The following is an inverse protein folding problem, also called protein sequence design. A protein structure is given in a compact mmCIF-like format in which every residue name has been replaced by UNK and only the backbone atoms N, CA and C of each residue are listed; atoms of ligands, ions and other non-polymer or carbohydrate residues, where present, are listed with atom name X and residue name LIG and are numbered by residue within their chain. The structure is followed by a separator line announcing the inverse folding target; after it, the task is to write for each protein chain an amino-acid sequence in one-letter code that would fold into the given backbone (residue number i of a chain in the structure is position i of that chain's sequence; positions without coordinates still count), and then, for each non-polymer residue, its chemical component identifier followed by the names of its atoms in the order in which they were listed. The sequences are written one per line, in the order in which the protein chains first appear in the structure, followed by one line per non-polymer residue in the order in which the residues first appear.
data_IF_953139251487
#
_entry.id   IF_953139251487
#
_cell.length_a   1.000
_cell.length_b   1.000
_cell.length_c   1.000
_cell.angle_alpha   90.00
_cell.angle_beta   90.00
_cell.angle_gamma   90.00
#
_symmetry.space_group_name_H-M   'P 1'
#
loop_
_entity.id
_entity.type
_entity.pdbx_description
1 polymer ?
#
# COMPACT_ATOMS: atom_id res chain seq x y z
N UNK A 1 -7.71 -12.07 -2.57
CA UNK A 1 -6.07 -11.63 -2.72
C UNK A 1 -5.69 -11.18 -1.24
N UNK A 2 -4.16 -11.13 -1.08
CA UNK A 2 -3.84 -10.74 0.78
C UNK A 2 -2.70 -10.08 0.43
N UNK A 3 -2.89 -9.06 0.41
CA UNK A 3 -1.91 -7.86 0.43
C UNK A 3 -0.94 -8.11 1.42
N UNK A 4 -0.77 -8.49 2.46
CA UNK A 4 -0.10 -8.85 3.86
C UNK A 4 1.20 -9.73 3.06
N UNK A 5 0.45 -10.85 2.81
CA UNK A 5 0.91 -12.19 3.07
C UNK A 5 1.65 -11.93 1.56
N UNK A 6 1.16 -11.48 0.40
CA UNK A 6 2.35 -10.76 -0.67
C UNK A 6 3.68 -9.82 -0.40
N UNK A 7 3.25 -8.84 0.33
CA UNK A 7 4.56 -7.97 0.84
C UNK A 7 5.35 -8.68 1.64
N UNK A 8 4.92 -9.64 2.55
CA UNK A 8 5.83 -10.57 3.26
C UNK A 8 6.62 -11.18 2.57
N UNK A 9 6.13 -12.05 1.42
CA UNK A 9 6.92 -12.71 0.39
C UNK A 9 7.69 -12.67 -0.26
N UNK A 10 7.99 -11.14 -0.88
CA UNK A 10 8.75 -10.15 -1.38
C UNK A 10 9.62 -9.54 -0.90
N UNK A 11 9.81 -9.90 0.71
CA UNK A 11 10.77 -9.06 1.65
C UNK A 11 10.27 -7.71 1.56
N UNK A 12 9.20 -7.11 1.29
CA UNK A 12 8.78 -5.93 1.41
C UNK A 12 8.41 -5.42 3.06
N UNK A 13 7.98 -6.58 3.71
CA UNK A 13 7.77 -5.96 5.13
C UNK A 13 9.00 -6.32 6.00
N UNK A 14 9.84 -7.00 5.36
CA UNK A 14 11.43 -7.64 5.99
C UNK A 14 12.28 -6.45 6.06
N UNK A 15 12.24 -5.46 5.04
CA UNK A 15 12.59 -3.57 4.10
C UNK A 15 12.12 -2.95 5.24
N UNK A 16 10.69 -2.86 5.16
CA UNK A 16 9.79 -2.15 6.48
C UNK A 16 10.67 -2.17 7.19
N UNK A 17 10.78 -3.16 7.88
CA UNK A 17 11.39 -3.61 9.76
C UNK A 17 12.79 -2.64 10.09
N UNK A 18 13.16 -3.09 8.88
CA UNK A 18 15.03 -2.36 8.68
C UNK A 18 14.84 -0.75 8.63
N UNK A 19 13.77 -0.36 7.84
CA UNK A 19 13.53 1.17 7.60
C UNK A 19 13.38 1.65 9.13
N UNK A 20 11.97 0.98 9.75
CA UNK A 20 11.72 1.55 10.82
C UNK A 20 12.66 1.28 12.29
N UNK A 21 13.70 0.54 11.89
CA UNK A 21 14.35 -0.26 12.74
C UNK A 21 13.90 -1.28 13.66
N UNK A 22 13.01 -1.76 13.16
CA UNK A 22 12.27 -2.45 14.43
C UNK A 22 12.00 -3.85 14.06
N UNK A 23 11.32 -4.69 15.21
CA UNK A 23 11.22 -5.82 14.86
C UNK A 23 10.22 -6.38 14.12
N UNK A 24 10.31 -7.10 13.30
CA UNK A 24 9.32 -7.92 11.96
C UNK A 24 8.16 -8.30 12.67
N UNK A 25 7.62 -9.17 13.96
CA UNK A 25 6.94 -9.27 14.30
C UNK A 25 5.60 -8.02 14.48
N UNK A 26 6.21 -6.78 15.06
CA UNK A 26 5.71 -5.59 15.28
C UNK A 26 5.07 -4.89 13.94
N UNK A 27 6.09 -4.97 12.92
CA UNK A 27 6.11 -4.19 11.68
C UNK A 27 4.73 -5.56 11.07
N UNK A 28 4.85 -6.70 11.15
CA UNK A 28 3.79 -7.85 10.62
C UNK A 28 2.36 -7.53 11.07
N UNK A 29 2.25 -7.15 12.09
CA UNK A 29 1.25 -7.26 13.46
C UNK A 29 0.65 -5.58 12.78
N UNK A 30 1.45 -4.61 12.90
CA UNK A 30 1.11 -3.50 12.39
C UNK A 30 0.44 -3.35 11.12
N UNK A 31 1.35 -3.61 9.96
CA UNK A 31 0.96 -4.05 8.25
C UNK A 31 -0.18 -4.50 8.46
N UNK A 32 -0.31 -5.83 9.13
CA UNK A 32 -1.78 -6.87 9.04
C UNK A 32 -3.13 -5.56 9.48
N UNK A 33 -3.15 -4.72 10.51
CA UNK A 33 -3.93 -4.30 10.73
C UNK A 33 -4.17 -2.80 9.95
N UNK A 34 -3.61 -2.26 9.62
CA UNK A 34 -3.65 -1.44 8.71
C UNK A 34 -3.81 -1.82 7.46
N UNK A 35 -3.47 -2.60 6.74
CA UNK A 35 -4.09 -2.64 5.48
C UNK A 35 -5.25 -2.92 5.63
N UNK A 36 -6.49 -3.39 5.95
CA UNK A 36 -7.56 -3.05 5.46
C UNK A 36 -8.05 -1.69 5.30
N UNK A 37 -7.68 -0.90 5.86
CA UNK A 37 -8.01 0.86 6.04
C UNK A 37 -7.47 1.06 5.03
N UNK A 38 -6.56 1.10 4.59
CA UNK A 38 -5.44 1.69 3.51
C UNK A 38 -5.88 0.62 2.11
N UNK A 39 -6.70 -0.36 1.97
CA UNK A 39 -7.48 -0.89 0.76
C UNK A 39 -8.82 -0.28 0.82
N UNK A 40 -9.48 0.44 2.13
CA UNK A 40 -10.38 1.05 1.98
C UNK A 40 -10.18 2.33 1.13
N UNK A 41 -9.28 3.01 2.06
CA UNK A 41 -8.95 4.23 1.09
C UNK A 41 -8.83 4.40 -0.60
N UNK A 42 -7.87 3.26 -0.91
CA UNK A 42 -7.51 3.26 -1.95
C UNK A 42 -8.89 2.71 -2.93
N UNK A 43 -10.03 2.09 -2.51
CA UNK A 43 -11.18 1.65 -3.14
C UNK A 43 -11.98 3.52 -3.14
N UNK A 44 -12.43 4.13 -2.10
CA UNK A 44 -12.71 5.30 -2.12
C UNK A 44 -12.03 5.90 -3.22
N UNK A 45 -11.17 6.55 -3.09
CA UNK A 45 -10.60 6.90 -4.17
C UNK A 45 -10.59 6.35 -5.77
N UNK A 46 -10.92 5.17 -5.96
CA UNK A 46 -11.26 4.09 -7.37
C UNK A 46 -12.58 4.68 -7.58
N UNK A 47 -13.54 4.60 -6.24
CA UNK A 47 -15.15 4.94 -7.01
C UNK A 47 -15.26 6.34 -7.08
N UNK A 48 -14.61 7.70 -6.45
CA UNK A 48 -14.31 9.35 -6.54
C UNK A 48 -13.47 9.40 -8.21
N UNK A 49 -12.55 8.35 -8.82
CA UNK A 49 -12.16 7.94 -10.22
C UNK A 49 -12.56 7.98 -11.52
N UNK A 50 -14.06 7.30 -11.00
CA UNK A 50 -14.95 7.02 -11.81
C UNK A 50 -15.40 5.42 -11.97
N UNK A 51 -14.62 4.80 -10.84
CA UNK A 51 -15.13 3.30 -10.27
C UNK A 51 -14.73 2.64 -10.92
N UNK A 52 -14.87 0.60 -10.76
CA UNK A 52 -14.56 -0.33 -11.67
C UNK A 52 -13.34 0.39 -11.79
N UNK A 53 -12.92 -0.67 -13.39
CA UNK A 53 -11.30 -0.72 -13.80
C UNK A 53 -10.99 0.74 -14.46
N UNK A 54 -12.07 1.22 -14.48
CA UNK A 54 -11.23 3.05 -15.37
C UNK A 54 -11.08 4.07 -14.03
N UNK A 55 -11.49 3.30 -12.80
CA UNK A 55 -11.35 4.19 -11.54
C UNK A 55 -9.66 3.49 -10.95
N UNK A 56 -9.56 2.39 -11.21
CA UNK A 56 -7.53 1.88 -10.81
C UNK A 56 -6.99 2.52 -11.55
N UNK A 57 -7.62 2.18 -13.47
CA UNK A 57 -6.41 2.72 -14.43
C UNK A 57 -6.14 4.62 -14.06
N UNK A 58 -6.93 5.24 -13.57
CA UNK A 58 -6.64 6.57 -13.07
C UNK A 58 -5.99 6.46 -12.13
N UNK A 59 -6.21 5.84 -10.87
CA UNK A 59 -5.33 5.53 -9.55
C UNK A 59 -3.92 5.03 -10.10
N UNK A 60 -3.27 4.07 -10.66
CA UNK A 60 -2.67 3.95 -11.31
C UNK A 60 -1.48 4.90 -11.85
N UNK A 61 -2.26 5.98 -12.72
CA UNK A 61 -1.57 6.77 -13.85
C UNK A 61 -1.01 8.00 -12.45
N UNK A 62 -1.80 7.83 -11.25
CA UNK A 62 -1.81 9.09 -10.49
C UNK A 62 -0.51 8.57 -9.40
N UNK A 63 -0.48 7.53 -9.08
CA UNK A 63 1.06 6.59 -8.97
C UNK A 63 1.99 6.68 -9.94
N UNK A 64 1.60 7.07 -10.71
CA UNK A 64 3.14 7.29 -11.88
C UNK A 64 3.74 8.56 -11.66
N UNK A 65 2.55 9.71 -11.18
CA UNK A 65 3.62 11.16 -10.60
C UNK A 65 4.44 10.64 -9.55
N UNK A 66 4.27 10.04 -8.73
CA UNK A 66 4.81 9.55 -7.45
C UNK A 66 5.96 8.57 -7.23
N UNK A 67 6.33 8.22 -8.99
CA UNK A 67 7.69 7.36 -8.76
C UNK A 67 7.11 5.62 -9.02
N UNK A 68 5.88 5.53 -8.91
CA UNK A 68 5.29 3.58 -9.82
C UNK A 68 5.84 3.25 -8.96
N UNK A 69 6.40 1.96 -9.46
CA UNK A 69 7.20 1.34 -8.72
C UNK A 69 8.54 1.09 -8.11
N UNK A 70 9.14 2.56 -8.24
CA UNK A 70 10.16 3.00 -7.70
C UNK A 70 10.07 3.27 -5.89
N UNK A 71 8.58 2.88 -5.90
CA UNK A 71 7.96 3.42 -4.11
C UNK A 71 8.54 2.67 -3.51
N UNK A 72 7.92 1.31 -4.19
CA UNK A 72 8.81 0.02 -3.89
C UNK A 72 10.04 -0.52 -3.58
N UNK A 73 10.71 0.09 -4.63
CA UNK A 73 12.23 -0.40 -5.04
C UNK A 73 12.79 0.13 -3.97
N UNK A 74 12.44 1.83 -3.41
CA UNK A 74 13.04 3.15 -2.36
C UNK A 74 12.76 2.47 -0.89
N UNK A 75 11.73 1.92 -0.48
CA UNK A 75 11.26 1.00 0.49
C UNK A 75 12.67 -0.19 0.31
N UNK A 76 12.66 -1.06 -0.48
CA UNK A 76 13.31 -1.98 -0.05
C UNK A 76 14.54 -1.95 -0.24
N UNK A 77 15.65 -0.65 -0.78
CA UNK A 77 16.48 -0.37 -0.85
C UNK A 77 17.92 -0.01 0.29
N UNK A 78 19.38 -0.12 0.27
CA UNK A 78 19.63 0.13 1.65
C UNK A 78 20.05 1.38 2.02
N UNK A 79 19.54 1.98 2.90
CA UNK A 79 19.47 3.13 3.35
C UNK A 79 18.34 3.63 4.21
N UNK A 80 18.44 4.91 4.32
CA UNK A 80 17.22 5.22 5.03
C UNK A 80 16.05 5.74 3.76
N UNK A 81 15.02 5.66 3.88
CA UNK A 81 13.93 5.75 3.01
C UNK A 81 13.44 7.22 3.15
N UNK A 82 12.83 7.76 2.26
CA UNK A 82 12.32 8.94 2.42
C UNK A 82 10.91 9.01 2.59
N UNK A 83 10.01 9.25 3.65
CA UNK A 83 8.69 8.87 3.85
C UNK A 83 7.69 9.78 2.61
N UNK A 84 8.34 11.77 2.29
CA UNK A 84 7.54 11.94 1.87
C UNK A 84 6.62 11.53 0.88
N UNK A 85 6.75 10.85 -0.26
CA UNK A 85 5.89 10.36 -1.32
C UNK A 85 4.89 9.39 -0.89
N UNK A 86 5.20 9.01 0.45
CA UNK A 86 4.26 7.91 0.85
C UNK A 86 2.80 8.72 1.92
N UNK A 87 3.81 9.96 2.17
CA UNK A 87 3.03 11.02 3.01
C UNK A 87 1.43 11.96 1.85
N UNK A 88 2.28 11.88 0.69
CA UNK A 88 1.67 12.82 -0.18
C UNK A 88 0.33 11.95 -0.69
N UNK A 89 0.93 10.74 -0.77
CA UNK A 89 -0.24 9.21 -1.17
C UNK A 89 -1.08 9.41 0.05
N UNK A 90 -0.43 9.16 1.06
CA UNK A 90 -1.85 9.13 2.00
C UNK A 90 -2.73 9.80 2.22
N UNK A 91 -2.27 11.55 2.07
CA UNK A 91 -2.82 12.61 1.58
C UNK A 91 -4.12 12.53 1.07
N UNK A 92 -3.59 12.25 -0.60
CA UNK A 92 -4.44 12.04 -1.85
C UNK A 92 -5.57 11.08 -0.82
N UNK A 93 -5.24 9.72 -0.74
CA UNK A 93 -5.96 8.84 -0.38
C UNK A 93 -7.19 8.84 0.69
N UNK A 94 -6.90 9.77 1.92
CA UNK A 94 -7.47 9.64 2.96
C UNK A 94 -7.29 11.64 3.69
N UNK A 95 -7.51 12.31 2.52
CA UNK A 95 -7.41 13.55 3.18
C UNK A 95 -6.41 14.08 4.15
N UNK A 96 -5.75 15.14 4.36
CA UNK A 96 -4.74 15.99 5.41
C UNK A 96 -4.78 15.04 6.59
N UNK A 97 -5.75 14.71 6.99
CA UNK A 97 -5.68 14.39 8.34
C UNK A 97 -6.34 12.20 8.53
N UNK A 98 -6.47 11.68 7.69
CA UNK A 98 -6.79 9.98 7.84
C UNK A 98 -5.37 9.39 7.64
N UNK A 99 -4.43 9.67 7.53
CA UNK A 99 -3.38 8.98 8.07
C UNK A 99 -3.03 9.13 9.82
N UNK A 100 -3.55 9.83 10.37
CA UNK A 100 -3.70 9.79 11.84
C UNK A 100 -5.04 9.22 12.00
N UNK A 101 -6.16 8.97 11.45
CA UNK A 101 -7.46 8.35 11.61
C UNK A 101 -7.27 6.84 11.51
N UNK A 102 -6.46 6.55 10.82
CA UNK A 102 -5.74 5.14 10.33
C UNK A 102 -4.99 4.70 11.44
N UNK A 103 -4.21 5.02 11.99
CA UNK A 103 -3.20 5.19 12.88
C UNK A 103 -4.31 5.22 14.40
N UNK A 104 -4.87 5.77 14.36
CA UNK A 104 -5.66 5.70 15.61
C UNK A 104 -6.94 5.19 15.65
N UNK A 105 -7.22 3.88 14.67
CA UNK A 105 -8.10 3.14 14.55
C UNK A 105 -8.21 2.47 15.37
N UNK A 106 -9.52 1.69 15.36
CA UNK A 106 -9.74 0.64 16.09
C UNK A 106 -8.77 -0.89 15.95
N UNK A 107 -8.55 -0.94 14.34
CA UNK A 107 -7.79 -2.15 13.68
C UNK A 107 -6.22 -2.19 14.46
N UNK A 108 -5.82 -0.43 14.26
CA UNK A 108 -4.45 -0.43 14.39
C UNK A 108 -4.44 -0.67 16.00
N UNK A 109 -5.38 0.08 17.17
CA UNK A 109 -5.30 -0.45 18.40
C UNK A 109 -5.23 -1.46 18.76
N UNK A 110 -6.28 -2.65 18.10
CA UNK A 110 -6.03 -4.16 18.10
C UNK A 110 -5.02 -4.97 18.06
N UNK A 111 -4.13 -3.98 16.89
CA UNK A 111 -2.59 -4.82 16.98
C UNK A 111 -1.93 -5.04 17.92
N UNK A 112 -1.79 -4.13 19.47
CA UNK A 112 -0.91 -4.29 20.16
C UNK A 112 0.31 -3.52 20.17
N UNK A 113 0.60 -2.73 18.55
CA UNK A 113 2.03 -2.00 18.44
C UNK A 113 1.89 -0.49 18.52
N UNK A 114 2.68 0.01 19.42
CA UNK A 114 2.54 1.64 19.49
C UNK A 114 2.20 2.77 18.89
N UNK A 115 1.54 3.64 18.98
CA UNK A 115 0.72 4.27 18.13
C UNK A 115 2.01 5.18 17.19
N UNK A 116 3.14 5.32 17.67
CA UNK A 116 4.17 6.20 16.59
C UNK A 116 5.04 5.25 15.99
N UNK A 117 5.09 4.23 16.04
CA UNK A 117 5.83 2.90 15.64
C UNK A 117 4.74 2.98 14.08
N UNK A 118 3.30 2.90 14.67
CA UNK A 118 2.32 2.89 13.16
C UNK A 118 2.01 4.01 12.26
N UNK A 119 2.08 4.99 13.18
CA UNK A 119 2.26 6.49 12.44
C UNK A 119 3.44 6.95 11.32
N UNK A 120 4.72 6.58 11.88
CA UNK A 120 5.88 6.44 11.37
C UNK A 120 6.18 5.01 10.08
N UNK A 121 5.04 4.30 10.09
CA UNK A 121 5.13 2.94 9.39
C UNK A 121 4.19 2.99 8.44
N UNK A 122 2.83 4.11 8.35
CA UNK A 122 1.81 4.14 7.79
C UNK A 122 2.28 4.60 6.04
N UNK A 123 3.31 5.87 5.80
CA UNK A 123 4.03 6.30 5.01
C UNK A 123 4.48 5.11 3.98
N UNK A 124 5.66 4.98 4.97
CA UNK A 124 6.40 3.75 4.36
C UNK A 124 5.74 2.47 3.18
N UNK A 125 4.42 1.79 4.44
CA UNK A 125 3.39 0.93 4.30
C UNK A 125 3.03 1.17 2.67
N UNK A 126 2.53 2.71 2.72
CA UNK A 126 1.46 3.07 1.54
C UNK A 126 2.87 2.94 0.21
N UNK A 127 3.94 3.85 0.48
CA UNK A 127 4.39 3.58 -0.49
C UNK A 127 5.13 2.19 -0.97
N UNK A 128 4.97 1.09 -0.30
CA UNK A 128 5.44 0.08 -0.69
C UNK A 128 3.86 -0.97 -1.52
N UNK A 129 2.81 -0.51 -0.90
CA UNK A 129 1.83 -0.96 -1.32
C UNK A 129 1.10 -0.35 -2.77
N UNK A 130 1.75 1.00 -2.61
CA UNK A 130 1.28 1.67 -4.05
C UNK A 130 2.35 1.33 -4.62
N UNK A 131 3.46 0.85 -4.55
CA UNK A 131 4.62 0.49 -5.59
C UNK A 131 4.24 -1.14 -6.40
N UNK A 132 3.89 -1.36 -5.34
CA UNK A 132 3.62 -2.92 -5.86
C UNK A 132 2.71 -3.29 -6.69
N UNK A 133 1.49 -2.67 -6.24
CA UNK A 133 0.27 -2.51 -6.91
C UNK A 133 1.11 -2.12 -8.58
N UNK A 134 1.44 -0.87 -8.75
CA UNK A 134 1.90 0.06 -9.58
C UNK A 134 3.05 -0.56 -10.57
N UNK A 135 3.64 -1.93 -10.04
CA UNK A 135 4.34 -2.79 -10.97
C UNK A 135 3.81 -3.98 -10.92
N UNK A 136 2.57 -4.24 -10.48
CA UNK A 136 2.17 -5.22 -11.23
C UNK A 136 0.86 -4.78 -12.45
N UNK A 137 0.70 -3.22 -12.04
CA UNK A 137 -0.09 -3.07 -13.82
C UNK A 137 0.77 -2.96 -14.73
N UNK A 138 1.99 -2.61 -14.31
CA UNK A 138 3.46 -2.44 -15.35
C UNK A 138 3.89 -4.16 -16.00
N UNK A 139 3.73 -4.62 -15.14
CA UNK A 139 4.49 -6.12 -15.38
C UNK A 139 3.26 -6.89 -16.68
N UNK A 140 2.28 -6.63 -16.69
CA UNK A 140 1.29 -7.03 -18.33
C UNK A 140 1.80 -6.83 -18.94
N UNK A 141 3.07 -6.32 -19.61
CA UNK A 141 3.37 -6.13 -20.68
C UNK A 141 4.29 -7.80 -21.46
N UNK A 142 4.33 -8.50 -20.77
CA UNK A 142 4.98 -10.20 -21.17
C UNK A 142 4.27 -11.09 -20.35
N UNK A 143 3.83 -11.94 -21.49
CA UNK A 143 3.39 -13.13 -21.83
C UNK A 143 2.97 -14.13 -20.74
N UNK A 144 1.28 -14.46 -20.92
CA UNK A 144 0.58 -15.72 -20.53
C UNK A 144 -0.34 -15.63 -20.78
N UNK A 145 -1.01 -16.92 -21.64
CA UNK A 145 -2.67 -16.72 -21.76
C UNK A 145 -2.91 -17.87 -20.66
N UNK A 146 -4.51 -17.23 -20.23
CA UNK A 146 -5.20 -17.86 -19.50
C UNK A 146 -4.87 -17.73 -17.93
N UNK A 147 -5.46 -16.98 -17.42
CA UNK A 147 -5.79 -16.71 -15.92
C UNK A 147 -5.39 -15.31 -14.49
N UNK A 148 -6.06 -14.50 -15.24
CA UNK A 148 -5.90 -13.04 -14.00
C UNK A 148 -4.75 -13.05 -13.65
N UNK A 149 -3.70 -12.64 -14.54
CA UNK A 149 -2.71 -12.00 -13.72
C UNK A 149 -2.42 -10.54 -13.53
N UNK A 150 -1.57 -10.56 -12.24
CA UNK A 150 -1.69 -8.67 -11.92
C UNK A 150 -3.17 -8.32 -11.86
N UNK A 151 -2.73 -7.25 -12.71
CA UNK A 151 -3.34 -5.93 -12.83
C UNK A 151 -5.17 -6.37 -12.14
N UNK A 152 -5.60 -7.63 -13.29
CA UNK A 152 -7.00 -7.91 -12.85
C UNK A 152 -7.29 -8.25 -11.45
N UNK A 153 -6.06 -9.00 -10.73
CA UNK A 153 -6.54 -8.94 -9.06
C UNK A 153 -6.63 -7.83 -8.34
N UNK A 154 -5.90 -6.77 -8.77
CA UNK A 154 -6.07 -5.31 -8.45
C UNK A 154 -6.82 -4.84 -8.40
N UNK A 155 -8.04 -4.80 -9.82
CA UNK A 155 -9.05 -4.52 -9.93
C UNK A 155 -9.90 -5.00 -9.23
N UNK A 156 -9.87 -6.38 -9.32
CA UNK A 156 -11.27 -7.05 -8.48
C UNK A 156 -10.89 -6.63 -6.74
N UNK A 157 -9.97 -6.64 -6.13
CA UNK A 157 -9.63 -6.49 -4.91
C UNK A 157 -10.19 -4.73 -4.71
N UNK A 158 -9.97 -3.77 -5.22
CA UNK A 158 -10.08 -1.93 -5.35
C UNK A 158 -11.72 -2.28 -5.87
N UNK A 159 -12.65 -3.01 -6.61
CA UNK A 159 -14.02 -2.97 -7.21
C UNK A 159 -14.78 -3.88 -6.29
N UNK A 160 -14.21 -4.98 -5.47
CA UNK A 160 -14.68 -5.57 -4.82
C UNK A 160 -15.87 -4.59 -3.81
N UNK A 161 -16.68 -4.99 -3.81
CA UNK A 161 -18.18 -3.88 -2.87
C UNK A 161 -17.75 -4.68 -1.36
N UNK A 162 -17.16 -3.45 -0.29
CA UNK A 162 -17.07 -4.48 1.20
C UNK A 162 -18.34 -4.99 1.77
#
# INVERSE_FOLDING_TARGET
MDVVAILRRSGGLDALARQLGEKPPQVYAGATAMMPGLIDAMRAQVQALGGSRIGVNRLVTMFENYGNGKLAEDVMAPGKVDPAPGLELLGIMFGPEGALSLAAGEPARASGVEAALLEAMLPLLTMLTCGYFSAMAIGNAAVAPQGGTGFGAIVELLTAQA
#
